data_IF_585118765359
#
_entry.id   IF_585118765359
#
_cell.length_a   1.000
_cell.length_b   1.000
_cell.length_c   1.000
_cell.angle_alpha   90.00
_cell.angle_beta   90.00
_cell.angle_gamma   90.00
#
_symmetry.space_group_name_H-M   'P 1'
#
loop_
_entity.id
_entity.type
_entity.pdbx_description
1 polymer ?
#
# COMPACT_ATOMS: atom_id res chain seq x y z
N UNK A 1 5.05 -9.63 7.58
CA UNK A 1 4.95 -9.11 9.21
C UNK A 1 4.24 -7.39 8.78
N UNK A 2 4.06 -7.62 9.62
CA UNK A 2 3.71 -5.59 9.56
C UNK A 2 2.31 -5.48 9.32
N UNK A 3 1.65 -4.62 9.38
CA UNK A 3 -0.01 -3.87 9.40
C UNK A 3 -0.54 -4.77 7.70
N UNK A 4 -1.11 -5.88 7.78
CA UNK A 4 -1.35 -6.73 6.82
C UNK A 4 -3.24 -6.70 6.39
N UNK A 5 -3.77 -5.03 6.82
CA UNK A 5 -5.13 -4.81 7.09
C UNK A 5 -5.38 -3.66 6.99
N UNK A 6 -5.96 -2.84 5.96
CA UNK A 6 -6.04 -1.53 5.58
C UNK A 6 -7.95 -1.37 5.85
N UNK A 7 -8.28 -0.05 6.41
CA UNK A 7 -9.77 0.40 6.39
C UNK A 7 -9.84 1.05 5.21
N UNK A 8 -11.05 1.59 4.78
CA UNK A 8 -11.00 2.16 3.77
C UNK A 8 -11.05 3.75 4.32
N UNK A 9 -10.29 4.38 3.17
CA UNK A 9 -10.06 5.96 3.15
C UNK A 9 -10.67 6.75 2.32
N UNK A 10 -11.49 7.47 2.69
CA UNK A 10 -11.51 8.83 1.58
C UNK A 10 -11.06 9.98 1.62
N UNK A 11 -10.08 9.92 0.29
CA UNK A 11 -8.90 10.85 0.39
C UNK A 11 -9.47 11.11 -1.27
N UNK A 12 -8.95 12.24 -1.63
CA UNK A 12 -8.69 12.95 -3.11
C UNK A 12 -7.84 12.14 -3.81
N UNK A 13 -8.09 11.91 -5.07
CA UNK A 13 -7.46 11.37 -5.90
C UNK A 13 -6.38 12.21 -6.90
N UNK A 14 -4.89 12.36 -6.73
CA UNK A 14 -4.36 13.88 -6.88
C UNK A 14 -4.04 13.53 -8.33
N UNK A 15 -4.01 12.01 -9.19
CA UNK A 15 -3.94 11.51 -10.44
C UNK A 15 -5.23 11.78 -10.93
N UNK A 16 -6.59 11.68 -10.64
CA UNK A 16 -7.34 11.15 -11.11
C UNK A 16 -8.62 12.73 -11.20
N UNK A 17 -8.16 14.26 -11.39
CA UNK A 17 -8.76 15.46 -11.64
C UNK A 17 -9.08 15.56 -10.09
N UNK A 18 -8.64 15.32 -8.53
CA UNK A 18 -8.82 15.41 -7.61
C UNK A 18 -10.44 14.70 -7.34
N UNK A 19 -10.78 14.17 -8.01
CA UNK A 19 -11.87 13.73 -7.40
C UNK A 19 -12.10 12.42 -6.22
N UNK A 20 -12.91 12.64 -5.28
CA UNK A 20 -12.89 11.86 -4.20
C UNK A 20 -13.31 10.46 -4.55
N UNK A 21 -12.09 9.21 -4.14
CA UNK A 21 -11.72 7.66 -3.83
C UNK A 21 -11.79 7.26 -2.79
N UNK A 22 -11.98 6.05 -3.02
CA UNK A 22 -11.90 5.10 -1.83
C UNK A 22 -10.38 4.75 -1.69
N UNK A 23 -9.60 4.57 -1.05
CA UNK A 23 -8.28 4.09 -0.78
C UNK A 23 -7.50 2.74 0.29
N UNK A 24 -6.94 1.78 0.09
CA UNK A 24 -6.52 0.77 0.87
C UNK A 24 -4.96 0.77 0.75
N UNK A 25 -4.71 1.16 2.01
CA UNK A 25 -3.08 1.99 1.86
C UNK A 25 -2.18 0.92 2.94
N UNK A 26 -1.12 0.28 2.56
CA UNK A 26 -0.73 -0.47 3.30
C UNK A 26 1.14 0.01 3.66
N UNK A 27 0.88 1.25 4.33
CA UNK A 27 2.64 1.42 4.40
C UNK A 27 3.67 1.14 5.51
N UNK A 28 2.98 -0.40 5.83
CA UNK A 28 4.02 -1.36 6.62
C UNK A 28 3.55 -2.76 6.70
N UNK A 29 4.60 -3.02 5.42
CA UNK A 29 4.26 -4.56 5.16
C UNK A 29 5.96 -5.07 4.89
N UNK A 30 5.99 -5.85 5.25
CA UNK A 30 7.22 -6.60 5.24
C UNK A 30 7.30 -8.32 5.21
N UNK A 31 8.54 -8.56 4.21
CA UNK A 31 8.82 -10.05 3.72
C UNK A 31 9.71 -10.34 4.19
N UNK A 32 10.10 -11.61 4.77
CA UNK A 32 12.08 -11.89 5.64
C UNK A 32 12.91 -12.83 4.50
N UNK A 33 11.72 -13.29 3.68
CA UNK A 33 12.24 -14.18 2.85
C UNK A 33 13.02 -13.55 1.30
N UNK A 34 14.14 -13.81 0.87
CA UNK A 34 14.38 -13.46 -0.56
C UNK A 34 13.40 -14.27 -1.45
N UNK A 35 13.04 -13.24 -2.50
CA UNK A 35 12.51 -14.46 -3.79
C UNK A 35 11.20 -13.40 -4.14
N UNK A 36 10.82 -13.93 -5.27
CA UNK A 36 9.75 -13.42 -6.03
C UNK A 36 8.07 -13.46 -5.33
N UNK A 37 7.35 -12.53 -5.19
CA UNK A 37 5.95 -12.68 -4.48
C UNK A 37 5.16 -11.58 -5.36
N UNK A 38 3.84 -11.94 -5.26
CA UNK A 38 2.66 -11.18 -5.62
C UNK A 38 2.07 -10.93 -4.09
N UNK A 39 0.92 -9.59 -3.88
CA UNK A 39 0.54 -9.39 -3.10
C UNK A 39 -1.03 -10.21 -3.29
N UNK A 40 -2.00 -10.77 -2.68
CA UNK A 40 -2.94 -10.89 -2.92
C UNK A 40 -3.91 -9.87 -1.87
N UNK A 41 -4.53 -9.39 -3.00
CA UNK A 41 -5.39 -8.28 -1.73
C UNK A 41 -6.96 -8.71 -2.06
N UNK A 42 -7.59 -8.56 -0.90
CA UNK A 42 -9.15 -9.53 -0.80
C UNK A 42 -9.96 -8.14 0.37
N UNK A 43 -10.90 -7.88 -0.08
CA UNK A 43 -11.70 -7.06 0.17
C UNK A 43 -13.04 -7.84 0.82
N UNK A 44 -13.12 -7.41 2.05
CA UNK A 44 -14.07 -7.90 2.87
C UNK A 44 -15.51 -6.73 3.27
N UNK A 45 -16.81 -6.59 3.57
CA UNK A 45 -17.36 -6.04 4.31
C UNK A 45 -17.86 -6.53 5.41
N UNK A 46 -18.08 -5.42 6.25
CA UNK A 46 -18.31 -6.13 7.43
C UNK A 46 -20.12 -5.44 7.87
N UNK A 47 -20.84 -6.28 8.05
CA UNK A 47 -22.26 -6.04 8.05
C UNK A 47 -23.00 -7.03 9.43
N UNK A 48 -23.04 -5.80 10.64
CA UNK A 48 -23.48 -6.09 11.73
C UNK A 48 -21.80 -7.19 12.37
N UNK A 49 -22.56 -8.80 12.58
CA UNK A 49 -21.29 -9.75 13.04
C UNK A 49 -21.10 -10.22 12.23
N UNK A 50 -21.18 -10.21 10.84
CA UNK A 50 -20.89 -11.00 9.55
C UNK A 50 -19.44 -10.41 8.89
N UNK A 51 -19.19 -11.00 8.20
CA UNK A 51 -17.49 -10.62 7.45
C UNK A 51 -18.22 -11.23 6.37
N UNK A 52 -17.87 -10.47 4.88
CA UNK A 52 -18.15 -11.20 3.83
C UNK A 52 -17.13 -10.71 2.63
N UNK A 53 -16.75 -11.91 1.91
CA UNK A 53 -15.50 -11.81 0.90
C UNK A 53 -16.20 -11.11 -0.04
N UNK A 54 -15.51 -9.81 -0.61
CA UNK A 54 -16.44 -9.18 -2.24
C UNK A 54 -15.71 -10.02 -2.70
N UNK A 55 -14.09 -9.49 -3.07
CA UNK A 55 -13.69 -9.67 -4.65
C UNK A 55 -11.64 -9.80 -3.68
N UNK A 56 -10.88 -10.38 -4.71
CA UNK A 56 -9.69 -10.38 -4.62
C UNK A 56 -8.70 -10.08 -5.65
N UNK A 57 -8.00 -9.30 -5.54
CA UNK A 57 -6.61 -9.10 -6.93
C UNK A 57 -5.63 -9.29 -6.46
N UNK A 58 -4.31 -9.70 -7.78
CA UNK A 58 -3.12 -9.84 -7.08
C UNK A 58 -2.57 -8.64 -7.53
N UNK A 59 -1.31 -8.22 -7.02
CA UNK A 59 -0.37 -6.94 -7.42
C UNK A 59 0.33 -7.46 -8.43
N UNK A 60 1.68 -6.97 -9.14
CA UNK A 60 2.40 -7.32 -9.87
C UNK A 60 3.22 -7.76 -9.05
N UNK A 61 4.94 -8.44 -9.61
CA UNK A 61 5.45 -9.43 -9.18
C UNK A 61 6.19 -8.15 -8.72
N UNK A 62 6.72 -8.66 -8.00
CA UNK A 62 8.29 -8.08 -6.84
C UNK A 62 9.12 -8.64 -6.17
N UNK A 63 10.37 -8.13 -6.15
CA UNK A 63 11.13 -9.59 -5.94
C UNK A 63 11.96 -8.93 -4.60
N UNK A 64 11.78 -9.35 -3.30
CA UNK A 64 11.92 -9.60 -2.43
C UNK A 64 14.02 -9.41 -2.13
N UNK A 65 15.25 -8.88 -1.77
CA UNK A 65 16.30 -9.12 -2.12
C UNK A 65 17.18 -9.38 -0.36
N UNK A 66 17.90 -9.96 -0.40
CA UNK A 66 18.66 -9.87 0.68
C UNK A 66 19.62 -8.54 1.43
N UNK A 67 20.26 -8.25 2.23
CA UNK A 67 20.65 -7.05 2.54
C UNK A 67 21.85 -6.16 1.84
N UNK A 68 22.50 -7.68 1.16
CA UNK A 68 23.29 -7.54 0.02
C UNK A 68 23.36 -6.79 -1.04
N UNK A 69 22.11 -7.32 -1.59
CA UNK A 69 21.60 -6.97 -3.07
C UNK A 69 20.39 -6.20 -3.24
N UNK A 70 20.09 -5.75 -1.85
CA UNK A 70 18.98 -4.71 -1.62
C UNK A 70 19.26 -3.01 -2.36
N UNK A 71 18.23 -3.00 -3.64
CA UNK A 71 19.27 -1.52 -4.46
C UNK A 71 19.16 -0.39 -3.67
N UNK A 72 18.33 -0.13 -2.41
CA UNK A 72 18.29 0.80 -1.72
C UNK A 72 16.55 1.15 -1.94
N UNK A 73 15.96 1.71 -1.01
CA UNK A 73 14.63 2.04 -1.16
C UNK A 73 14.52 3.40 -2.21
N UNK A 74 13.48 3.24 -2.91
CA UNK A 74 12.69 4.30 -4.01
C UNK A 74 12.38 5.93 -3.48
N UNK A 75 12.01 6.65 -3.73
CA UNK A 75 11.76 7.85 -3.26
C UNK A 75 10.32 7.24 -3.27
N UNK A 76 9.45 8.73 -2.34
CA UNK A 76 8.14 8.35 -2.27
C UNK A 76 7.47 9.22 -3.78
N UNK A 77 6.91 8.65 -4.53
CA UNK A 77 5.61 8.23 -5.46
C UNK A 77 5.10 9.64 -5.24
N UNK A 78 4.72 10.56 -6.18
CA UNK A 78 3.70 11.51 -6.24
C UNK A 78 2.27 11.45 -5.21
N UNK A 79 2.02 10.12 -5.68
CA UNK A 79 0.64 9.63 -5.12
C UNK A 79 0.53 9.31 -3.60
N UNK A 80 2.10 8.78 -3.33
CA UNK A 80 2.29 8.52 -1.49
C UNK A 80 2.85 9.92 -1.23
N UNK A 81 3.17 10.86 -1.61
CA UNK A 81 2.99 12.06 -0.95
C UNK A 81 1.47 13.07 -0.94
N UNK A 82 1.08 12.60 -1.63
CA UNK A 82 -0.61 12.92 -1.88
C UNK A 82 -1.32 12.53 -0.61
N UNK A 83 -1.68 11.33 -0.67
CA UNK A 83 -2.13 10.90 0.10
C UNK A 83 -1.64 10.89 1.80
N UNK A 84 -0.09 11.29 2.29
CA UNK A 84 0.25 11.39 3.36
C UNK A 84 -0.09 13.31 3.28
N UNK A 85 -0.19 13.97 2.66
CA UNK A 85 -0.07 15.13 2.54
C UNK A 85 -2.02 15.25 2.93
N UNK A 86 -2.64 14.33 2.93
CA UNK A 86 -4.36 14.48 3.28
C UNK A 86 -4.25 13.72 4.84
N UNK A 87 -2.98 12.92 5.41
CA UNK A 87 -3.19 12.63 6.74
C UNK A 87 -2.95 11.15 7.11
N UNK A 88 -2.42 10.39 5.68
CA UNK A 88 -2.09 9.38 5.74
C UNK A 88 -0.64 8.91 6.72
N UNK A 89 -0.14 7.92 7.34
CA UNK A 89 0.66 7.83 7.85
C UNK A 89 1.78 6.98 6.92
N UNK A 90 2.04 7.48 5.89
CA UNK A 90 3.30 6.86 5.15
C UNK A 90 4.51 7.68 5.46
N UNK A 91 5.56 6.78 5.48
CA UNK A 91 6.63 7.22 5.50
C UNK A 91 7.13 8.25 3.85
N UNK A 92 7.74 9.42 4.13
CA UNK A 92 7.74 10.22 3.15
C UNK A 92 9.49 10.18 2.93
N UNK A 93 9.80 9.98 1.60
CA UNK A 93 11.25 9.60 1.71
C UNK A 93 11.21 10.95 0.55
N UNK A 94 12.42 11.84 0.21
CA UNK A 94 12.46 13.01 -0.55
C UNK A 94 14.13 12.55 -0.95
N UNK A 95 14.20 12.61 -2.06
CA UNK A 95 15.75 12.67 -2.52
C UNK A 95 16.72 13.31 -2.19
N UNK A 96 17.85 12.61 -1.59
CA UNK A 96 18.93 13.79 -0.75
C UNK A 96 20.18 13.77 -1.99
N UNK A 97 19.77 14.67 -2.84
CA UNK A 97 20.96 14.99 -3.93
C UNK A 97 21.09 16.36 -3.19
#
# INVERSE_FOLDING_TARGET
TGSVVSSLYHLKDSENENMDAGFFVFPDLSVRQEGSYRLKLSLFEVVGSNVYHCKSIYSAPFYVYTAKKFPGMEESTPLSCALADQGIKIRIRKDIR
#
